data_IF_928357977601
#
_entry.id   IF_928357977601
#
_cell.length_a   1.000
_cell.length_b   1.000
_cell.length_c   1.000
_cell.angle_alpha   90.00
_cell.angle_beta   90.00
_cell.angle_gamma   90.00
#
_symmetry.space_group_name_H-M   'P 1'
#
loop_
_entity.id
_entity.type
_entity.pdbx_description
1 polymer ?
#
# COMPACT_ATOMS: atom_id res chain seq x y z
N UNK A 1 10.41 -23.09 5.90
CA UNK A 1 11.91 -22.81 6.05
C UNK A 1 12.46 -21.49 5.89
N UNK A 2 12.31 -20.91 4.26
CA UNK A 2 12.72 -19.69 3.90
C UNK A 2 12.00 -18.25 4.79
N UNK A 3 11.17 -18.78 4.91
CA UNK A 3 10.41 -17.52 5.48
C UNK A 3 10.50 -17.43 7.13
N UNK A 4 11.03 -18.21 7.73
CA UNK A 4 11.37 -18.63 9.13
C UNK A 4 12.73 -17.94 9.08
N UNK A 5 13.90 -18.00 8.54
CA UNK A 5 15.06 -17.54 8.52
C UNK A 5 14.85 -16.16 8.30
N UNK A 6 13.83 -15.59 6.98
CA UNK A 6 13.62 -14.51 7.22
C UNK A 6 13.80 -13.44 8.49
N UNK A 7 12.46 -13.99 8.96
CA UNK A 7 11.43 -13.88 9.99
C UNK A 7 12.67 -13.36 11.36
N UNK A 8 13.84 -14.42 11.25
CA UNK A 8 14.51 -14.72 12.55
C UNK A 8 15.85 -13.32 12.12
N UNK A 9 16.14 -13.17 11.10
CA UNK A 9 17.22 -11.73 10.37
C UNK A 9 16.11 -10.69 11.06
N UNK A 10 15.54 -10.81 10.38
CA UNK A 10 14.52 -9.45 10.55
C UNK A 10 14.58 -9.02 12.02
N UNK A 11 14.05 -10.43 12.78
CA UNK A 11 14.03 -9.87 14.42
C UNK A 11 15.64 -9.50 14.57
N UNK A 12 16.53 -9.93 14.19
CA UNK A 12 17.89 -9.54 14.94
C UNK A 12 18.03 -8.65 14.85
N UNK A 13 17.83 -8.51 12.84
CA UNK A 13 18.40 -6.52 12.74
C UNK A 13 17.34 -5.81 13.22
N UNK A 14 16.15 -6.23 13.89
CA UNK A 14 15.30 -5.03 14.81
C UNK A 14 16.50 -4.75 16.22
N UNK A 15 16.27 -6.15 16.74
CA UNK A 15 16.68 -6.20 18.16
C UNK A 15 18.29 -5.24 17.69
N UNK A 16 19.06 -5.27 16.74
CA UNK A 16 20.58 -4.55 16.99
C UNK A 16 20.44 -3.13 16.65
N UNK A 17 19.45 -2.84 16.27
CA UNK A 17 19.01 -1.41 15.32
C UNK A 17 19.33 -0.59 14.30
N UNK A 18 19.72 -1.86 13.80
CA UNK A 18 20.38 -1.56 11.95
C UNK A 18 18.52 -1.17 11.75
N UNK A 19 17.78 -1.33 12.15
CA UNK A 19 16.43 -0.10 11.68
C UNK A 19 16.58 0.78 11.70
N UNK A 20 16.78 1.32 12.98
CA UNK A 20 17.45 2.94 13.61
C UNK A 20 18.36 3.63 13.00
N UNK A 21 19.36 2.44 12.50
CA UNK A 21 20.64 3.51 11.89
C UNK A 21 20.05 3.98 10.25
N UNK A 22 19.30 2.64 9.68
CA UNK A 22 18.53 2.93 8.16
C UNK A 22 18.13 3.87 8.11
N UNK A 23 17.08 4.33 9.17
CA UNK A 23 16.07 5.42 9.68
C UNK A 23 16.97 6.78 9.34
N UNK A 24 17.83 7.34 10.43
CA UNK A 24 18.44 7.56 10.86
C UNK A 24 19.27 8.62 9.63
N UNK A 25 20.21 7.27 8.49
CA UNK A 25 20.67 7.49 7.17
C UNK A 25 19.91 8.04 5.70
N UNK A 26 18.78 7.73 6.13
CA UNK A 26 17.83 7.71 5.18
C UNK A 26 16.54 9.18 5.43
N UNK A 27 16.90 9.44 6.58
CA UNK A 27 15.46 10.64 7.59
C UNK A 27 15.37 11.78 6.15
N UNK A 28 16.23 11.96 5.58
CA UNK A 28 15.89 13.07 3.98
C UNK A 28 15.64 12.46 2.92
N UNK A 29 15.49 10.88 3.08
CA UNK A 29 14.95 10.23 1.45
C UNK A 29 13.40 10.38 1.16
N UNK A 30 13.01 10.96 0.14
CA UNK A 30 11.89 11.02 -0.23
C UNK A 30 10.93 9.50 -0.16
N UNK A 31 10.05 9.97 0.49
CA UNK A 31 9.32 8.11 0.58
C UNK A 31 7.55 8.64 -0.17
N UNK A 32 7.60 7.73 -1.26
CA UNK A 32 6.54 7.58 -2.08
C UNK A 32 5.78 6.04 -1.46
N UNK A 33 4.70 5.77 -1.09
CA UNK A 33 4.25 4.86 -0.69
C UNK A 33 3.20 4.14 -1.72
N UNK A 34 3.45 3.72 -2.85
CA UNK A 34 2.13 3.33 -3.60
C UNK A 34 1.24 2.23 -3.56
N UNK A 35 0.65 2.17 -3.93
CA UNK A 35 -0.83 1.52 -3.79
C UNK A 35 -1.50 1.19 -4.94
N UNK A 36 -2.27 -0.01 -5.16
CA UNK A 36 -2.83 -0.18 -6.42
C UNK A 36 -4.20 -0.40 -5.64
N UNK A 37 -4.66 -1.79 -5.19
CA UNK A 37 -5.99 -1.89 -5.16
C UNK A 37 -6.11 -1.82 -3.64
N UNK A 38 -7.33 -1.59 -2.86
CA UNK A 38 -7.72 -2.22 -1.43
C UNK A 38 -8.99 -2.77 -1.32
N UNK A 39 -9.43 -3.97 -1.29
CA UNK A 39 -10.80 -4.70 -1.07
C UNK A 39 -11.07 -5.50 0.29
N UNK A 40 -12.17 -5.23 0.56
CA UNK A 40 -12.67 -5.93 1.62
C UNK A 40 -11.93 -7.19 1.74
N UNK A 41 -12.28 -7.78 2.83
CA UNK A 41 -11.61 -9.13 3.14
C UNK A 41 -12.32 -10.37 2.69
N UNK A 42 -13.78 -10.23 2.57
CA UNK A 42 -14.72 -11.17 1.83
C UNK A 42 -15.14 -11.04 0.67
N UNK A 43 -14.44 -10.22 -0.28
CA UNK A 43 -14.03 -10.35 -1.75
C UNK A 43 -12.73 -11.07 -2.20
N UNK A 44 -11.49 -11.51 -1.17
CA UNK A 44 -10.58 -11.99 -1.33
C UNK A 44 -10.81 -13.56 -1.40
N UNK A 45 -10.13 -14.55 -2.25
CA UNK A 45 -10.22 -15.65 -2.11
C UNK A 45 -9.49 -16.35 -0.91
N UNK A 46 -10.39 -16.93 0.22
CA UNK A 46 -9.43 -17.20 1.33
C UNK A 46 -7.98 -17.99 1.57
N UNK A 47 -6.78 -16.95 2.06
CA UNK A 47 -5.67 -17.32 2.28
C UNK A 47 -4.56 -16.87 0.90
N UNK A 48 -5.35 -16.33 -0.54
CA UNK A 48 -4.83 -15.66 -1.24
C UNK A 48 -4.54 -14.47 -1.31
N UNK A 49 -3.15 -13.96 -1.38
CA UNK A 49 -3.00 -12.87 -2.00
C UNK A 49 -3.12 -12.56 -3.34
N UNK A 50 -3.88 -11.70 -3.76
CA UNK A 50 -4.11 -11.21 -4.68
C UNK A 50 -3.14 -10.14 -5.69
N UNK A 51 -2.05 -10.53 -6.50
CA UNK A 51 -1.05 -9.63 -6.96
C UNK A 51 -0.71 -7.95 -5.64
N UNK A 52 -1.02 -6.84 -6.28
CA UNK A 52 -1.14 -5.74 -5.95
C UNK A 52 -2.24 -5.30 -5.18
N UNK A 53 -3.11 -6.24 -4.80
CA UNK A 53 -4.06 -5.77 -3.91
C UNK A 53 -3.80 -6.38 -2.81
N UNK A 54 -4.00 -4.99 -2.23
CA UNK A 54 -4.07 -5.29 -0.31
C UNK A 54 -5.59 -5.44 0.50
N UNK A 55 -5.63 -5.94 1.77
CA UNK A 55 -6.44 -6.25 2.28
C UNK A 55 -7.27 -4.76 3.23
N UNK A 56 -8.29 -4.44 3.05
CA UNK A 56 -8.64 -3.37 4.50
C UNK A 56 -7.72 -3.43 5.65
N UNK A 57 -7.70 -4.33 6.13
CA UNK A 57 -6.73 -4.59 7.48
C UNK A 57 -5.44 -4.12 7.25
N UNK A 58 -4.32 -5.27 6.05
CA UNK A 58 -3.61 -4.68 5.74
C UNK A 58 -3.20 -3.07 5.33
N UNK A 59 -4.05 -2.13 4.74
CA UNK A 59 -3.95 -1.62 4.32
C UNK A 59 -4.09 -0.21 5.62
N UNK A 60 -4.85 -0.70 6.12
CA UNK A 60 -5.08 0.25 7.83
C UNK A 60 -3.76 -0.09 8.44
N UNK A 61 -2.97 -1.50 8.33
CA UNK A 61 -1.79 -1.42 9.64
C UNK A 61 -0.74 -0.31 8.69
N UNK A 62 -0.35 -0.93 7.62
CA UNK A 62 0.67 -0.12 6.88
C UNK A 62 0.30 1.65 6.46
N UNK A 63 -0.96 2.05 6.72
CA UNK A 63 -1.27 3.70 7.31
C UNK A 63 -0.95 4.16 8.73
N UNK A 64 -1.19 3.12 9.40
CA UNK A 64 -1.14 3.67 11.06
C UNK A 64 0.61 3.37 10.98
N UNK A 65 1.41 2.01 10.41
CA UNK A 65 2.81 2.53 10.99
C UNK A 65 2.99 3.79 10.03
N UNK A 66 3.00 3.89 8.91
CA UNK A 66 3.57 5.42 8.42
C UNK A 66 3.03 6.66 8.96
N UNK A 67 1.87 6.55 9.72
CA UNK A 67 1.36 8.17 10.09
C UNK A 67 2.27 7.96 11.67
N UNK A 68 2.75 6.98 12.27
CA UNK A 68 3.31 6.95 13.32
C UNK A 68 4.68 7.34 12.77
N UNK A 69 5.24 6.76 11.87
CA UNK A 69 7.23 7.40 11.96
C UNK A 69 7.19 9.03 10.74
N UNK A 70 5.63 9.46 10.40
CA UNK A 70 5.91 10.09 9.26
C UNK A 70 5.01 11.26 9.68
N UNK A 71 5.05 12.34 9.11
CA UNK A 71 3.99 13.19 7.98
C UNK A 71 3.75 13.15 6.92
N UNK A 72 2.10 12.70 7.03
CA UNK A 72 1.86 12.56 5.55
C UNK A 72 1.44 13.91 4.82
N UNK A 73 2.13 13.54 3.96
CA UNK A 73 1.56 15.06 2.67
C UNK A 73 1.50 14.45 1.15
N UNK A 74 1.18 15.13 0.30
CA UNK A 74 0.83 15.29 -1.09
C UNK A 74 2.14 16.15 -1.84
N UNK A 75 2.88 16.86 -0.77
CA UNK A 75 4.17 17.61 -1.32
C UNK A 75 5.31 16.19 -1.68
N UNK A 76 5.07 16.19 -2.67
CA UNK A 76 6.32 15.00 -2.74
C UNK A 76 7.60 15.47 -3.13
N UNK A 77 7.57 16.51 -3.19
CA UNK A 77 9.11 16.92 -3.17
C UNK A 77 9.89 17.53 -1.48
N UNK A 78 8.68 17.46 -0.10
CA UNK A 78 9.02 17.19 1.23
C UNK A 78 9.64 15.85 1.85
N UNK A 79 11.14 16.21 1.46
CA UNK A 79 12.01 14.91 2.43
C UNK A 79 11.84 14.47 3.91
N UNK A 80 10.80 15.01 4.80
CA UNK A 80 10.31 14.60 5.55
C UNK A 80 9.40 14.19 6.01
N UNK A 81 8.11 14.50 5.22
CA UNK A 81 6.67 13.37 5.19
C UNK A 81 6.77 12.04 4.27
N UNK A 82 6.00 11.53 4.51
CA UNK A 82 5.37 10.04 3.49
C UNK A 82 4.33 10.73 2.69
N UNK A 83 4.26 10.61 1.38
CA UNK A 83 3.17 10.15 0.38
C UNK A 83 2.47 9.62 0.03
N UNK A 84 1.31 8.65 -0.18
CA UNK A 84 0.41 8.19 0.06
C UNK A 84 -0.24 8.71 -1.98
N UNK A 85 0.48 7.21 -2.62
CA UNK A 85 0.00 7.11 -3.71
C UNK A 85 -0.94 5.64 -4.28
N UNK A 86 -1.61 5.91 -4.90
CA UNK A 86 -2.23 4.93 -5.44
C UNK A 86 -2.54 4.99 -7.30
N UNK A 87 -2.02 4.10 -7.95
CA UNK A 87 -2.20 4.06 -9.14
C UNK A 87 -3.59 3.37 -10.11
N UNK A 88 -3.85 3.66 -11.58
CA UNK A 88 -4.98 2.97 -12.12
C UNK A 88 -6.13 3.66 -12.18
N UNK A 89 -6.48 4.04 -10.89
CA UNK A 89 -7.92 4.72 -10.30
C UNK A 89 -8.69 3.73 -10.13
N UNK A 90 -8.51 2.47 -9.77
CA UNK A 90 -9.69 1.93 -9.06
C UNK A 90 -10.78 2.31 -8.33
N UNK A 91 -12.15 1.63 -8.37
CA UNK A 91 -13.19 2.23 -7.91
C UNK A 91 -12.91 2.17 -6.18
N UNK A 92 -12.27 1.09 -6.14
CA UNK A 92 -12.11 0.71 -4.06
C UNK A 92 -11.04 1.76 -3.89
N UNK A 93 -10.15 2.79 -4.34
CA UNK A 93 -9.50 3.66 -3.97
C UNK A 93 -10.44 4.69 -3.29
N UNK A 94 -11.59 4.85 -4.46
CA UNK A 94 -12.53 6.06 -3.28
C UNK A 94 -13.35 5.33 -2.45
N UNK A 95 -14.07 4.20 -2.68
CA UNK A 95 -15.25 3.30 -1.80
C UNK A 95 -14.63 2.85 -0.47
N UNK A 96 -13.43 2.18 -0.70
CA UNK A 96 -12.83 1.46 0.55
C UNK A 96 -10.82 2.61 1.56
N UNK A 97 -10.34 2.90 0.83
CA UNK A 97 -9.02 3.60 0.88
C UNK A 97 -9.42 4.92 1.35
N UNK A 98 -10.38 5.53 0.65
CA UNK A 98 -10.51 6.58 0.74
C UNK A 98 -11.09 6.94 2.34
N UNK A 99 -12.23 6.15 2.71
CA UNK A 99 -12.57 5.81 4.00
C UNK A 99 -11.76 5.57 5.36
N UNK A 100 -10.80 4.56 4.70
CA UNK A 100 -10.01 4.47 5.74
C UNK A 100 -8.93 5.33 6.14
N UNK A 101 -8.56 6.54 4.88
CA UNK A 101 -7.99 7.52 5.14
C UNK A 101 -8.42 8.52 5.83
N UNK A 102 -9.62 8.94 5.66
CA UNK A 102 -10.46 9.54 6.95
C UNK A 102 -10.54 9.30 8.21
N UNK A 103 -10.88 7.90 8.75
CA UNK A 103 -11.18 6.92 9.66
C UNK A 103 -10.01 7.61 10.48
N UNK A 104 -8.41 7.49 9.91
CA UNK A 104 -7.78 7.15 10.12
C UNK A 104 -6.80 8.58 10.68
N UNK A 105 -7.55 10.03 10.23
CA UNK A 105 -7.21 11.24 10.48
C UNK A 105 -7.40 12.03 9.55
N UNK A 106 -7.87 11.95 8.18
CA UNK A 106 -8.36 12.44 6.99
C UNK A 106 -6.70 12.72 6.21
N UNK A 107 -6.36 11.72 6.39
CA UNK A 107 -5.27 11.94 5.63
C UNK A 107 -5.30 11.75 3.80
N UNK A 108 -4.41 12.46 3.84
CA UNK A 108 -4.04 12.90 2.30
C UNK A 108 -3.44 12.09 1.15
N UNK A 109 -4.46 11.75 -0.06
CA UNK A 109 -3.60 10.78 -0.83
C UNK A 109 -3.19 11.14 -2.46
N UNK A 110 -2.87 10.69 -2.95
CA UNK A 110 -2.85 11.28 -4.60
C UNK A 110 -3.28 10.00 -5.44
N UNK A 111 -4.42 10.00 -5.85
CA UNK A 111 -4.26 9.32 -6.92
C UNK A 111 -4.03 9.38 -8.63
N UNK A 112 -3.35 8.52 -9.20
CA UNK A 112 -3.02 8.43 -10.55
C UNK A 112 -4.07 8.01 -11.38
N UNK A 113 -5.10 8.72 -11.92
CA UNK A 113 -5.97 7.49 -12.99
C UNK A 113 -5.62 7.40 -14.61
N UNK A 114 -5.58 6.25 -14.93
CA UNK A 114 -5.31 5.96 -15.83
C UNK A 114 -6.27 6.54 -17.05
N UNK A 115 -5.97 7.11 -17.82
CA UNK A 115 -7.03 7.78 -18.76
C UNK A 115 -7.97 7.02 -19.87
N UNK A 116 -7.12 6.03 -20.02
CA UNK A 116 -8.15 4.93 -20.88
C UNK A 116 -9.40 4.60 -19.92
N UNK A 117 -9.25 4.51 -18.47
CA UNK A 117 -10.14 4.02 -17.66
C UNK A 117 -11.44 4.88 -17.56
N UNK A 118 -11.06 6.11 -17.67
CA UNK A 118 -11.96 7.28 -17.43
C UNK A 118 -13.62 6.57 -18.25
N UNK A 119 -14.41 6.84 -18.05
CA UNK A 119 -15.57 6.45 -18.74
C UNK A 119 -16.09 4.98 -19.55
N UNK A 120 -15.06 4.02 -19.20
CA UNK A 120 -15.15 2.60 -19.39
C UNK A 120 -15.57 1.80 -18.34
N UNK A 121 -16.07 0.93 -18.50
CA UNK A 121 -16.64 -0.19 -18.04
C UNK A 121 -15.93 -1.55 -17.91
N UNK A 122 -14.85 -1.89 -18.62
CA UNK A 122 -14.10 -2.77 -19.15
C UNK A 122 -13.25 -2.95 -18.18
N UNK A 123 -12.71 -3.99 -17.07
CA UNK A 123 -11.71 -4.30 -16.08
C UNK A 123 -10.75 -4.04 -17.30
N UNK A 124 -9.64 -3.45 -16.71
CA UNK A 124 -8.24 -3.17 -17.11
C UNK A 124 -7.28 -5.10 -17.74
N UNK A 125 -6.98 -4.81 -18.65
CA UNK A 125 -6.06 -6.09 -18.76
C UNK A 125 -5.43 -6.47 -18.28
N UNK A 126 -4.28 -5.57 -17.13
CA UNK A 126 -3.84 -6.26 -15.81
C UNK A 126 -4.63 -7.14 -14.92
N UNK A 127 -5.63 -6.35 -14.39
CA UNK A 127 -6.36 -6.99 -13.33
C UNK A 127 -7.01 -7.85 -13.98
N UNK A 128 -7.41 -8.15 -15.12
CA UNK A 128 -8.08 -9.41 -15.79
C UNK A 128 -6.84 -10.85 -15.44
N UNK A 129 -6.02 -10.47 -15.84
CA UNK A 129 -4.35 -11.21 -15.75
C UNK A 129 -4.41 -11.52 -14.08
N UNK A 130 -4.16 -10.74 -14.00
CA UNK A 130 -4.02 -11.08 -11.88
C UNK A 130 -5.31 -11.44 -11.67
N UNK A 131 -6.19 -11.62 -11.77
CA UNK A 131 -7.23 -12.69 -11.58
C UNK A 131 -7.38 -13.99 -11.70
N UNK A 132 -6.84 -14.04 -13.10
CA UNK A 132 -6.57 -15.56 -13.96
C UNK A 132 -5.84 -16.11 -13.49
N UNK A 133 -4.93 -15.34 -13.07
CA UNK A 133 -3.41 -15.90 -12.32
C UNK A 133 -3.66 -16.21 -11.07
N UNK A 134 -4.58 -15.91 -10.70
CA UNK A 134 -4.95 -15.98 -9.03
C UNK A 134 -5.92 -16.98 -8.38
N UNK A 135 -6.60 -16.70 -9.45
CA UNK A 135 -7.83 -17.50 -9.33
C UNK A 135 -8.50 -18.84 -9.78
N UNK A 136 -7.45 -18.89 -10.62
CA UNK A 136 -7.59 -20.51 -11.15
C UNK A 136 -6.61 -21.64 -10.66
N UNK A 137 -6.42 -21.27 -9.46
CA UNK A 137 -5.65 -22.47 -8.79
C UNK A 137 -5.67 -22.78 -7.39
#
# INVERSE_FOLDING_TARGET
MKQQIVKLTAALCYWMGVDALFYMLNRKAKRIITFHNVMPEYLLPQGKKIGLTDTEESFRMKVRILKEHFSISTDVLDNYSATITFDDGYKNQQEVAERILKEEGNLPAIIYATGRMIGNTTPSEALVIDLLLHWTH
#
